data_IF_068447585499
#
_entry.id   IF_068447585499
#
_cell.length_a   1.000
_cell.length_b   1.000
_cell.length_c   1.000
_cell.angle_alpha   90.00
_cell.angle_beta   90.00
_cell.angle_gamma   90.00
#
_symmetry.space_group_name_H-M   'P 1'
#
loop_
_entity.id
_entity.type
_entity.pdbx_description
1 polymer ?
#
# COMPACT_ATOMS: atom_id res chain seq x y z
N UNK A 1 4.82 -34.05 2.64
CA UNK A 1 3.53 -33.67 1.33
C UNK A 1 4.45 -32.24 1.17
N UNK A 2 4.95 -32.09 -0.57
CA UNK A 2 5.03 -30.71 -1.19
C UNK A 2 4.28 -29.97 -1.42
N UNK A 3 3.73 -28.75 -0.48
CA UNK A 3 2.87 -28.25 -1.18
C UNK A 3 3.53 -26.74 -1.14
N UNK A 4 2.90 -25.98 -2.70
CA UNK A 4 3.75 -24.76 -2.65
C UNK A 4 2.78 -24.21 -2.30
N UNK A 5 2.96 -22.85 -1.66
CA UNK A 5 2.45 -22.00 -1.31
C UNK A 5 3.22 -20.28 -1.96
N UNK A 6 1.98 -19.79 -2.09
CA UNK A 6 2.20 -18.26 -2.18
C UNK A 6 2.19 -17.41 -0.98
N UNK A 7 4.07 -16.23 -0.97
CA UNK A 7 3.96 -15.54 -0.19
C UNK A 7 3.43 -14.17 -0.57
N UNK A 8 2.70 -13.74 0.18
CA UNK A 8 2.47 -12.27 -0.21
C UNK A 8 2.85 -11.36 0.64
N UNK A 9 3.38 -10.56 0.78
CA UNK A 9 4.19 -9.67 1.01
C UNK A 9 3.45 -7.94 1.27
N UNK A 10 2.63 -7.93 2.73
CA UNK A 10 1.98 -6.32 2.70
C UNK A 10 2.96 -5.56 3.40
N UNK A 11 3.48 -4.62 2.16
CA UNK A 11 4.85 -3.61 2.56
C UNK A 11 4.38 -2.70 3.50
N UNK A 12 3.19 -2.20 3.75
CA UNK A 12 3.04 -0.88 4.66
C UNK A 12 1.87 -0.47 4.96
N UNK A 13 0.69 -1.35 4.11
CA UNK A 13 -0.82 -0.82 4.42
C UNK A 13 -1.52 0.54 4.71
N UNK A 14 -2.48 0.82 5.00
CA UNK A 14 -3.31 1.97 4.40
C UNK A 14 -3.47 2.46 5.45
N UNK A 15 -3.39 2.16 6.65
CA UNK A 15 -3.81 2.77 8.24
C UNK A 15 -3.07 3.84 8.88
N UNK A 16 -3.41 4.31 9.76
CA UNK A 16 -3.04 5.53 10.25
C UNK A 16 -2.12 4.34 11.32
N UNK A 17 -0.74 4.24 10.85
CA UNK A 17 0.46 3.90 11.85
C UNK A 17 1.35 4.53 11.38
N UNK A 18 1.93 5.68 10.57
CA UNK A 18 2.57 6.30 10.55
C UNK A 18 3.42 6.85 11.68
N UNK A 19 2.47 7.69 12.42
CA UNK A 19 3.26 8.38 13.89
C UNK A 19 3.67 6.98 15.10
N UNK A 20 2.94 5.79 14.52
CA UNK A 20 3.45 4.74 15.78
C UNK A 20 4.39 3.71 15.02
N UNK A 21 4.98 3.99 14.09
CA UNK A 21 6.15 3.05 13.20
C UNK A 21 7.15 4.24 12.59
N UNK A 22 8.32 4.63 13.20
CA UNK A 22 9.09 5.56 12.31
C UNK A 22 9.57 4.91 11.58
N UNK A 23 9.81 3.78 11.04
CA UNK A 23 10.47 2.76 10.04
C UNK A 23 9.52 2.65 8.81
N UNK A 24 8.31 3.07 8.93
CA UNK A 24 7.25 2.50 8.32
C UNK A 24 7.29 3.16 6.98
N UNK A 25 7.58 2.49 5.65
CA UNK A 25 7.88 2.82 4.13
C UNK A 25 6.56 3.76 3.59
N UNK A 26 7.30 4.93 3.57
CA UNK A 26 6.18 6.08 2.93
C UNK A 26 6.47 6.63 1.95
N UNK A 27 7.42 6.92 1.40
CA UNK A 27 8.01 7.72 0.05
C UNK A 27 8.13 5.92 -0.92
N UNK A 28 7.84 6.82 -2.34
CA UNK A 28 8.09 5.73 -3.28
C UNK A 28 9.12 4.92 -3.13
N UNK A 29 10.21 5.00 -3.41
CA UNK A 29 11.52 4.82 -3.04
C UNK A 29 12.02 3.61 -1.79
N UNK A 30 10.92 4.22 -0.57
CA UNK A 30 11.29 3.36 1.03
C UNK A 30 10.35 2.16 0.29
N UNK A 31 9.19 2.41 -0.04
CA UNK A 31 8.08 1.22 -0.78
C UNK A 31 8.72 0.46 -1.39
N UNK A 32 9.39 0.76 -2.46
CA UNK A 32 9.97 0.23 -3.41
C UNK A 32 11.08 -0.66 -2.74
N UNK A 33 11.74 -0.03 -2.32
CA UNK A 33 12.94 -0.71 -1.79
C UNK A 33 12.85 -1.85 -0.86
N UNK A 34 11.79 -1.61 0.24
CA UNK A 34 11.11 -2.43 0.95
C UNK A 34 10.41 -3.97 0.05
N UNK A 35 10.03 -3.53 -0.97
CA UNK A 35 9.24 -4.42 -1.78
C UNK A 35 10.52 -5.72 -2.58
N UNK A 36 11.59 -4.93 -2.87
CA UNK A 36 12.53 -5.80 -3.51
C UNK A 36 13.44 -6.26 -2.10
N UNK A 37 13.43 -5.95 -1.35
CA UNK A 37 13.89 -6.72 -0.25
C UNK A 37 12.92 -7.98 0.73
N UNK A 38 11.87 -7.58 0.28
CA UNK A 38 10.46 -8.74 0.42
C UNK A 38 10.58 -9.97 -0.57
N UNK A 39 10.73 -9.34 -1.89
CA UNK A 39 11.08 -10.50 -2.65
C UNK A 39 12.16 -11.19 -2.77
N UNK A 40 13.36 -10.57 -2.67
CA UNK A 40 14.49 -11.50 -2.16
C UNK A 40 14.96 -12.24 -0.90
N UNK A 41 13.08 -12.04 0.24
CA UNK A 41 13.62 -12.78 0.69
C UNK A 41 12.69 -14.07 1.22
N UNK A 42 11.59 -13.97 -0.65
CA UNK A 42 11.34 -15.43 -0.75
C UNK A 42 9.47 -14.68 -1.13
N UNK A 43 9.05 -13.45 -1.02
CA UNK A 43 8.05 -13.24 -1.40
C UNK A 43 7.49 -13.08 -3.13
N UNK A 44 6.53 -14.01 -3.04
CA UNK A 44 5.92 -13.95 -4.75
C UNK A 44 5.22 -12.98 -5.03
N UNK A 45 4.46 -11.94 -4.14
CA UNK A 45 3.75 -11.20 -4.14
C UNK A 45 3.98 -10.55 -3.12
N UNK A 46 4.00 -8.74 -4.13
CA UNK A 46 3.97 -7.64 -2.75
C UNK A 46 2.58 -7.02 -3.06
N UNK A 47 1.76 -6.26 -2.21
CA UNK A 47 0.65 -5.78 -1.48
C UNK A 47 1.38 -4.43 -1.50
N UNK A 48 0.67 -3.40 -1.92
CA UNK A 48 1.55 -1.92 -1.42
C UNK A 48 0.38 -1.26 -1.72
N UNK A 49 0.48 -0.23 -0.99
CA UNK A 49 -0.36 0.96 -0.86
C UNK A 49 1.18 2.59 -0.97
N UNK A 50 0.41 3.15 -1.49
CA UNK A 50 1.01 4.32 -1.50
C UNK A 50 0.97 5.63 -0.92
N UNK A 51 1.66 6.27 -0.39
CA UNK A 51 1.32 7.57 1.16
C UNK A 51 2.18 8.67 0.32
N UNK A 52 1.81 9.63 1.55
CA UNK A 52 2.18 10.91 1.20
C UNK A 52 3.49 11.00 1.86
N UNK A 53 4.08 12.22 2.17
CA UNK A 53 5.49 12.20 2.78
C UNK A 53 5.15 12.10 4.31
N UNK A 54 3.77 12.68 4.66
CA UNK A 54 3.64 12.94 6.04
C UNK A 54 3.19 11.64 6.36
N UNK A 55 2.82 10.72 5.95
CA UNK A 55 2.78 9.10 5.84
C UNK A 55 1.28 8.73 5.55
N UNK A 56 0.24 9.83 5.29
CA UNK A 56 -1.02 9.62 4.81
C UNK A 56 -1.49 8.66 3.77
N UNK A 57 -2.21 8.02 4.20
CA UNK A 57 -2.60 7.20 2.60
C UNK A 57 -2.96 8.35 1.40
N UNK A 58 -2.78 8.01 0.44
CA UNK A 58 -2.34 8.44 -0.98
C UNK A 58 -2.92 7.69 -2.19
N UNK A 59 -3.76 7.99 -3.08
CA UNK A 59 -4.16 7.79 -4.23
C UNK A 59 -3.18 8.17 -5.89
N UNK A 60 -2.40 9.26 -5.27
CA UNK A 60 -1.61 9.90 -6.70
C UNK A 60 -1.27 8.50 -7.46
N UNK A 61 -1.28 9.09 -8.64
CA UNK A 61 -0.93 7.90 -9.92
C UNK A 61 0.75 7.94 -10.16
N UNK A 62 1.25 8.96 -9.79
CA UNK A 62 3.11 9.54 -10.09
C UNK A 62 3.47 8.81 -8.89
N UNK A 63 2.95 8.29 -7.71
CA UNK A 63 3.58 7.08 -6.62
C UNK A 63 3.37 6.06 -6.95
N UNK A 64 2.25 5.59 -7.79
CA UNK A 64 2.61 4.28 -8.27
C UNK A 64 3.17 3.92 -9.18
N UNK A 65 3.34 4.75 -9.89
CA UNK A 65 4.47 4.69 -10.92
C UNK A 65 5.98 4.20 -11.08
N UNK A 66 5.77 5.54 -9.98
CA UNK A 66 7.28 5.76 -9.34
C UNK A 66 7.83 4.11 -8.36
N UNK A 67 7.22 3.84 -7.86
CA UNK A 67 7.44 2.41 -7.22
C UNK A 67 7.13 1.18 -8.15
N UNK A 68 6.59 1.38 -9.18
CA UNK A 68 6.41 0.36 -10.31
C UNK A 68 7.69 0.68 -10.79
N UNK A 69 7.95 1.40 -11.32
CA UNK A 69 9.32 1.62 -12.16
C UNK A 69 10.66 1.08 -11.28
N UNK A 70 10.71 1.39 -10.14
CA UNK A 70 11.64 1.53 -9.16
C UNK A 70 12.00 0.04 -9.07
N UNK A 71 11.32 -1.18 -8.88
CA UNK A 71 11.11 -2.67 -8.78
C UNK A 71 11.36 -3.16 -10.15
N UNK A 72 10.44 -2.85 -11.15
CA UNK A 72 10.94 -3.09 -12.24
C UNK A 72 12.17 -3.07 -12.90
N UNK A 73 13.18 -1.79 -12.46
CA UNK A 73 14.19 -1.77 -13.52
C UNK A 73 15.25 -2.17 -12.12
N UNK A 74 15.11 -3.12 -11.27
CA UNK A 74 15.71 -3.60 -10.76
C UNK A 74 16.29 -5.01 -10.45
N UNK A 75 15.48 -5.72 -11.65
CA UNK A 75 14.94 -6.51 -12.16
C UNK A 75 14.14 -8.09 -11.52
N UNK A 76 13.84 -7.40 -10.43
CA UNK A 76 13.47 -8.09 -9.67
C UNK A 76 12.04 -8.12 -10.03
N UNK A 77 12.27 -10.38 -9.65
CA UNK A 77 10.09 -11.05 -10.67
C UNK A 77 9.51 -11.17 -9.73
N UNK A 78 8.78 -10.01 -9.24
CA UNK A 78 7.75 -10.21 -7.92
C UNK A 78 6.50 -9.77 -8.60
N UNK A 79 5.42 -10.68 -8.36
CA UNK A 79 3.83 -9.81 -8.76
C UNK A 79 3.84 -8.76 -7.86
N UNK A 80 3.57 -7.51 -8.58
CA UNK A 80 2.97 -6.21 -8.04
C UNK A 80 1.35 -6.28 -7.47
N UNK A 81 1.18 -6.34 -6.88
CA UNK A 81 -0.37 -6.08 -6.20
C UNK A 81 -0.88 -4.74 -5.53
N UNK A 82 -0.76 -3.46 -6.46
CA UNK A 82 -1.46 -2.38 -6.29
C UNK A 82 -3.08 -2.11 -5.56
N UNK A 83 -3.29 -1.62 -4.65
CA UNK A 83 -4.78 -1.29 -4.14
C UNK A 83 -4.52 0.15 -4.08
N UNK A 84 -5.78 0.81 -4.34
CA UNK A 84 -6.10 2.21 -3.95
C UNK A 84 -6.75 2.47 -2.61
N UNK A 85 -7.27 0.94 -2.24
CA UNK A 85 -7.69 1.58 -1.00
C UNK A 85 -7.11 2.14 0.60
N UNK A 86 -7.42 2.67 0.96
CA UNK A 86 -7.56 3.86 2.04
C UNK A 86 -7.50 3.72 3.17
N UNK A 87 -7.31 2.55 3.91
CA UNK A 87 -7.88 1.79 5.16
C UNK A 87 -8.38 0.86 5.41
N UNK A 88 -9.62 0.69 4.58
CA UNK A 88 -10.62 -0.77 4.59
C UNK A 88 -11.24 -0.25 5.37
N UNK A 89 -11.82 0.92 5.96
CA UNK A 89 -12.65 1.28 6.71
C UNK A 89 -13.74 2.33 5.95
N UNK A 90 -14.77 2.48 7.00
CA UNK A 90 -16.10 3.42 6.39
C UNK A 90 -15.85 4.65 7.19
N UNK A 91 -15.24 5.93 6.40
CA UNK A 91 -15.28 6.91 7.45
C UNK A 91 -16.69 8.21 7.01
N UNK A 92 -17.36 7.70 8.16
CA UNK A 92 -18.99 8.68 8.34
C UNK A 92 -18.51 10.05 8.40
N UNK A 93 -19.00 10.66 7.65
CA UNK A 93 -18.43 12.38 7.70
C UNK A 93 -19.57 13.09 9.60
N UNK A 94 -19.04 13.89 9.67
CA UNK A 94 -19.67 14.49 10.97
C UNK A 94 -20.51 15.79 10.55
N UNK A 95 -21.04 15.67 9.22
CA UNK A 95 -21.88 16.60 8.86
C UNK A 95 -23.75 16.16 9.05
N UNK A 96 -24.71 17.46 9.05
CA UNK A 96 -26.00 17.06 9.46
C UNK A 96 -26.48 16.02 7.94
N UNK A 97 -25.74 15.27 7.58
CA UNK A 97 -25.79 14.18 6.43
C UNK A 97 -25.05 12.64 7.39
N UNK A 98 -25.97 12.29 8.05
CA UNK A 98 -24.88 10.94 8.66
C UNK A 98 -24.35 9.89 7.67
N UNK A 99 -24.80 10.08 6.10
CA UNK A 99 -24.57 9.09 5.31
C UNK A 99 -23.49 9.66 4.35
N UNK A 100 -22.94 10.99 4.58
CA UNK A 100 -22.09 11.99 3.50
C UNK A 100 -20.77 10.65 4.39
N UNK A 101 -19.83 10.41 3.30
CA UNK A 101 -18.66 9.51 3.38
C UNK A 101 -17.62 10.78 3.94
N UNK A 102 -16.23 10.17 4.80
CA UNK A 102 -15.45 11.34 5.01
C UNK A 102 -14.36 10.73 3.77
N UNK A 103 -13.77 12.11 3.66
CA UNK A 103 -12.77 11.60 2.51
C UNK A 103 -11.44 10.58 2.74
N UNK A 104 -11.59 9.56 3.47
CA UNK A 104 -10.50 8.60 3.67
C UNK A 104 -11.28 7.24 3.87
N UNK A 105 -12.60 7.04 3.39
CA UNK A 105 -13.49 5.94 3.13
C UNK A 105 -12.91 5.95 1.47
N UNK A 106 -13.03 4.22 2.26
CA UNK A 106 -12.25 3.25 1.00
C UNK A 106 -12.94 2.95 0.12
N UNK A 107 -13.33 3.33 -0.78
CA UNK A 107 -14.10 3.09 -1.93
C UNK A 107 -14.67 2.14 -3.00
N UNK A 108 -13.21 1.22 -2.35
CA UNK A 108 -12.99 -0.30 -2.96
C UNK A 108 -13.78 -0.94 -2.11
N UNK A 109 -14.08 -0.86 -0.94
CA UNK A 109 -14.69 -1.67 -0.41
C UNK A 109 -16.29 -1.35 -0.25
N UNK A 110 -16.78 -0.70 -0.89
CA UNK A 110 -18.11 0.24 -0.91
C UNK A 110 -19.05 -0.53 -2.47
N UNK A 111 -17.56 -0.58 -3.51
CA UNK A 111 -18.46 -1.01 -4.32
C UNK A 111 -18.12 -2.86 -5.00
#
# INVERSE_FOLDING_TARGET
MKNKVFLTCAVNGSGDTASKHPDLPKTPKQIAKSAIESAQAGASIVHIHVREEDGTPSRKFEYYKEVVEIIRSSGTDVIINLTTGMGGDLDIGEGENPMDFGPYTDMANIM
#
